data_IF_246084482439
#
_entry.id   IF_246084482439
#
_cell.length_a   1.000
_cell.length_b   1.000
_cell.length_c   1.000
_cell.angle_alpha   90.00
_cell.angle_beta   90.00
_cell.angle_gamma   90.00
#
_symmetry.space_group_name_H-M   'P 1'
#
loop_
_entity.id
_entity.type
_entity.pdbx_description
1 polymer ?
#
# COMPACT_ATOMS: atom_id res chain seq x y z
N UNK A 1 3.18 -2.47 -20.05
CA UNK A 1 4.20 -3.96 -19.58
C UNK A 1 5.51 -3.37 -20.12
N UNK A 2 6.17 -4.18 -19.51
CA UNK A 2 7.45 -4.20 -19.76
C UNK A 2 8.32 -5.27 -20.66
N UNK A 3 8.47 -5.16 -21.97
CA UNK A 3 8.81 -6.16 -23.20
C UNK A 3 9.70 -7.20 -22.84
N UNK A 4 9.17 -8.20 -22.94
CA UNK A 4 9.91 -9.84 -21.94
C UNK A 4 8.71 -11.07 -22.17
N UNK A 5 9.64 -11.80 -22.40
CA UNK A 5 8.93 -13.47 -22.19
C UNK A 5 8.84 -13.12 -19.91
N UNK A 6 7.83 -13.27 -19.77
CA UNK A 6 7.51 -13.48 -18.35
C UNK A 6 7.05 -14.10 -17.31
N UNK A 7 7.12 -15.60 -16.41
CA UNK A 7 6.88 -15.73 -16.00
C UNK A 7 5.24 -15.22 -15.08
N UNK A 8 5.48 -14.18 -14.59
CA UNK A 8 4.15 -13.38 -14.04
C UNK A 8 4.53 -11.68 -14.52
N UNK A 9 3.39 -11.44 -14.66
CA UNK A 9 3.36 -10.18 -14.94
C UNK A 9 2.27 -9.10 -13.91
N UNK A 10 2.47 -7.76 -14.01
CA UNK A 10 1.66 -7.22 -13.21
C UNK A 10 1.77 -5.93 -13.86
N UNK A 11 0.73 -5.14 -13.78
CA UNK A 11 0.12 -3.35 -13.55
C UNK A 11 -0.69 -3.26 -12.83
N UNK A 12 -0.17 -1.85 -12.00
CA UNK A 12 -1.29 -1.48 -10.93
C UNK A 12 -1.43 -0.09 -11.34
N UNK A 13 -2.51 0.63 -10.63
CA UNK A 13 -2.44 2.24 -10.67
C UNK A 13 -2.45 3.06 -9.53
N UNK A 14 -2.13 4.18 -9.23
CA UNK A 14 -1.97 5.16 -8.29
C UNK A 14 -3.28 4.57 -7.34
N UNK A 15 -2.72 4.83 -6.09
CA UNK A 15 -3.72 4.69 -4.80
C UNK A 15 -3.83 5.59 -4.06
N UNK A 16 -4.93 6.11 -2.93
CA UNK A 16 -5.29 7.24 -2.88
C UNK A 16 -4.90 6.11 -1.15
N UNK A 17 -3.98 6.77 -0.28
CA UNK A 17 -3.64 6.30 1.22
C UNK A 17 -5.76 6.35 2.23
N UNK A 18 -6.33 7.58 1.59
CA UNK A 18 -7.73 7.59 2.01
C UNK A 18 -7.63 7.72 3.32
N UNK A 19 -6.87 8.36 4.36
CA UNK A 19 -7.53 8.54 5.67
C UNK A 19 -8.69 9.44 5.73
N UNK A 20 -9.30 9.20 6.79
CA UNK A 20 -10.89 9.53 7.15
C UNK A 20 -10.59 10.82 7.58
N UNK A 21 -10.03 11.94 8.70
CA UNK A 21 -10.02 12.96 8.86
C UNK A 21 -8.81 13.21 7.51
N UNK A 22 -9.09 14.46 7.16
CA UNK A 22 -7.94 14.84 6.47
C UNK A 22 -6.92 15.85 6.89
N UNK A 23 -5.68 16.73 6.67
CA UNK A 23 -4.97 17.44 7.17
C UNK A 23 -5.20 18.16 7.56
N UNK A 24 -4.74 18.59 9.11
CA UNK A 24 -5.35 19.99 9.91
C UNK A 24 -4.33 20.06 10.68
N UNK A 25 -3.82 21.43 10.63
CA UNK A 25 -2.97 22.41 11.55
C UNK A 25 -3.22 23.38 11.55
N UNK A 26 -3.08 23.55 12.91
CA UNK A 26 -2.84 24.92 13.60
C UNK A 26 -1.90 25.09 14.24
N UNK A 27 -1.86 27.04 14.46
CA UNK A 27 -0.83 27.60 14.69
C UNK A 27 -0.95 28.90 15.68
N UNK A 28 -0.01 29.23 16.18
CA UNK A 28 -0.22 30.39 16.70
C UNK A 28 0.70 31.75 16.24
N UNK A 29 0.72 33.01 16.17
CA UNK A 29 1.96 33.89 15.27
C UNK A 29 3.39 33.44 16.29
N UNK A 30 4.14 33.08 15.31
CA UNK A 30 5.65 32.84 16.19
C UNK A 30 5.86 31.30 16.79
N UNK A 31 4.51 30.49 16.54
CA UNK A 31 5.04 29.35 17.05
C UNK A 31 4.92 27.95 16.37
N UNK A 32 5.61 27.09 16.63
CA UNK A 32 5.37 25.75 15.75
C UNK A 32 4.15 25.15 15.70
N UNK A 33 4.00 25.15 13.88
CA UNK A 33 2.17 24.35 13.73
C UNK A 33 2.42 23.07 14.36
N UNK A 34 0.65 22.72 14.68
CA UNK A 34 0.90 21.06 14.84
C UNK A 34 0.75 20.17 13.65
N UNK A 35 1.85 19.11 14.37
CA UNK A 35 1.56 17.96 12.83
C UNK A 35 0.24 17.32 12.46
N UNK A 36 -0.14 17.08 11.13
CA UNK A 36 -1.14 16.31 10.76
C UNK A 36 -1.23 14.81 10.81
N UNK A 37 0.42 14.42 11.27
CA UNK A 37 0.80 12.98 11.70
C UNK A 37 -0.34 12.74 13.29
N UNK A 38 -0.84 13.79 13.91
CA UNK A 38 -1.74 13.16 15.08
C UNK A 38 -2.88 13.29 14.89
N UNK A 39 -3.31 13.31 13.47
CA UNK A 39 -5.03 13.35 12.94
C UNK A 39 -5.45 11.88 12.84
N UNK A 40 -6.62 11.64 12.93
CA UNK A 40 -7.19 10.39 12.57
C UNK A 40 -6.71 9.50 11.39
N UNK A 41 -5.67 8.48 11.51
CA UNK A 41 -5.06 8.02 9.92
C UNK A 41 -4.11 8.86 9.35
N UNK A 42 -2.84 8.33 9.01
CA UNK A 42 -2.41 8.73 8.18
C UNK A 42 -1.38 8.01 6.74
N UNK A 43 -1.48 6.65 7.32
CA UNK A 43 -1.18 5.34 5.89
C UNK A 43 -0.24 5.91 5.28
N UNK A 44 0.97 6.87 5.59
CA UNK A 44 2.11 7.37 5.32
C UNK A 44 1.39 8.72 4.20
N UNK A 45 0.72 9.24 4.25
CA UNK A 45 0.05 10.04 2.85
C UNK A 45 0.55 11.86 3.87
N UNK A 46 0.81 11.52 4.81
CA UNK A 46 0.66 13.12 5.48
C UNK A 46 1.53 13.25 6.13
N UNK A 47 2.64 12.98 5.85
CA UNK A 47 4.29 13.34 5.82
C UNK A 47 4.23 15.16 5.13
N UNK A 48 4.02 15.07 3.84
CA UNK A 48 4.50 16.11 3.06
C UNK A 48 3.39 16.79 3.12
N UNK A 49 2.24 16.96 4.19
CA UNK A 49 1.03 18.09 4.04
C UNK A 49 1.65 19.72 4.25
N UNK A 50 1.12 20.00 3.27
CA UNK A 50 0.87 21.68 2.89
C UNK A 50 0.23 22.08 4.36
N UNK A 51 -0.65 21.79 4.90
CA UNK A 51 -0.78 22.36 6.03
C UNK A 51 -0.52 23.37 7.00
N UNK A 52 0.68 22.72 7.29
CA UNK A 52 1.66 23.44 8.73
C UNK A 52 2.03 24.29 8.46
N UNK A 53 2.72 24.37 7.23
CA UNK A 53 3.58 25.81 6.66
C UNK A 53 2.41 27.48 6.27
N UNK A 54 1.41 26.54 6.22
CA UNK A 54 -0.04 27.68 5.49
C UNK A 54 -0.47 28.19 6.79
N UNK A 55 -0.60 27.30 7.69
CA UNK A 55 -1.44 27.73 9.11
C UNK A 55 0.12 28.98 9.76
N UNK A 56 1.15 28.42 9.30
CA UNK A 56 2.28 29.34 10.41
C UNK A 56 2.01 30.57 9.56
N UNK A 57 2.10 30.65 8.27
CA UNK A 57 2.20 31.71 7.35
C UNK A 57 0.89 32.65 7.74
N UNK A 58 -0.18 32.42 7.34
CA UNK A 58 -1.36 32.66 7.95
C UNK A 58 -2.02 32.83 9.67
N UNK A 59 -1.21 32.86 10.85
CA UNK A 59 -0.99 32.93 11.56
C UNK A 59 0.08 34.38 11.78
N UNK A 60 0.77 34.41 11.30
CA UNK A 60 2.08 35.21 11.15
C UNK A 60 1.59 36.69 10.66
N UNK A 61 0.26 36.33 9.49
CA UNK A 61 0.30 37.41 8.61
C UNK A 61 -1.61 38.50 9.45
N UNK A 62 -1.86 37.62 10.09
CA UNK A 62 -3.12 37.92 10.66
C UNK A 62 -3.16 38.24 12.41
N UNK A 63 -1.57 37.76 12.76
CA UNK A 63 -1.47 38.27 14.37
C UNK A 63 -2.65 37.40 15.13
N UNK A 64 -3.31 36.08 14.75
CA UNK A 64 -4.24 35.54 15.21
C UNK A 64 -3.66 33.77 14.96
N UNK A 65 -4.45 33.27 16.12
CA UNK A 65 -3.99 31.70 16.18
C UNK A 65 -5.55 31.05 14.71
N UNK A 66 -4.33 30.44 13.84
CA UNK A 66 -4.92 29.91 12.72
C UNK A 66 -4.92 28.36 12.23
N UNK A 67 -6.55 27.60 12.54
CA UNK A 67 -6.48 26.33 12.03
C UNK A 67 -6.35 26.33 10.23
N UNK A 68 -5.69 25.46 9.87
CA UNK A 68 -5.76 25.23 8.27
C UNK A 68 -6.38 23.88 8.26
N UNK A 69 -7.47 23.60 7.48
CA UNK A 69 -8.18 22.13 7.18
C UNK A 69 -8.20 21.79 5.72
N UNK A 70 -7.68 20.88 5.34
CA UNK A 70 -7.72 20.52 4.18
C UNK A 70 -9.32 19.83 3.48
N UNK A 71 -9.74 20.70 2.46
CA UNK A 71 -10.52 19.49 1.74
C UNK A 71 -10.30 18.39 1.45
N UNK A 72 -11.24 17.32 1.29
CA UNK A 72 -11.19 15.91 0.56
C UNK A 72 -10.32 16.27 -0.56
N UNK A 73 -11.19 16.85 -1.83
CA UNK A 73 -10.50 17.29 -2.79
C UNK A 73 -8.94 17.79 -2.93
N UNK A 74 -8.74 18.72 -2.10
CA UNK A 74 -6.96 19.11 -1.70
C UNK A 74 -6.40 18.08 -1.38
N UNK A 75 -6.94 17.52 -0.49
CA UNK A 75 -6.17 15.96 -0.10
C UNK A 75 -5.44 15.54 -1.41
N UNK A 76 -6.63 14.91 -1.95
CA UNK A 76 -6.65 14.10 -3.59
C UNK A 76 -5.40 14.77 -4.15
N UNK A 77 -6.07 15.67 -4.56
CA UNK A 77 -5.45 16.53 -5.66
C UNK A 77 -3.53 16.86 -5.63
N UNK A 78 -3.83 17.29 -3.74
CA UNK A 78 -2.33 17.58 -4.00
C UNK A 78 -1.13 16.59 -2.37
N UNK A 79 -1.59 15.51 -2.08
CA UNK A 79 -1.31 14.44 -1.17
C UNK A 79 -0.61 13.47 -2.38
N UNK A 80 0.40 12.91 -1.60
CA UNK A 80 0.94 11.85 -2.52
C UNK A 80 0.25 10.40 -2.47
N UNK A 81 0.70 9.73 -3.66
CA UNK A 81 -0.29 8.58 -3.83
C UNK A 81 1.39 7.21 -3.80
N UNK A 82 0.37 6.16 -3.40
CA UNK A 82 1.26 5.01 -4.23
C UNK A 82 1.69 5.13 -5.62
N UNK A 83 2.77 4.80 -5.91
CA UNK A 83 3.37 5.25 -7.20
C UNK A 83 2.68 4.17 -8.01
N UNK A 84 2.18 3.75 -9.39
CA UNK A 84 1.58 2.88 -10.53
C UNK A 84 2.80 2.27 -10.83
N UNK A 85 3.01 0.92 -11.43
CA UNK A 85 4.18 0.14 -11.91
C UNK A 85 3.45 -0.67 -12.85
N UNK A 86 4.15 -1.18 -13.47
CA UNK A 86 4.21 -2.31 -14.44
C UNK A 86 5.57 -2.86 -14.32
N UNK A 87 5.24 -4.21 -13.81
CA UNK A 87 6.55 -5.25 -13.81
C UNK A 87 6.52 -6.59 -14.67
N UNK A 88 7.55 -6.98 -15.04
CA UNK A 88 7.26 -8.83 -15.15
C UNK A 88 8.67 -9.18 -14.66
N UNK A 89 8.34 -10.49 -13.84
CA UNK A 89 9.76 -11.28 -13.22
C UNK A 89 9.44 -12.63 -13.71
N UNK A 90 10.62 -13.77 -13.21
CA UNK A 90 10.85 -14.66 -13.69
C UNK A 90 11.02 -15.19 -12.22
N UNK A 91 10.72 -16.74 -12.30
CA UNK A 91 10.96 -17.55 -11.04
C UNK A 91 12.32 -17.71 -10.39
N UNK A 92 13.36 -16.93 -11.36
CA UNK A 92 14.97 -17.07 -11.06
C UNK A 92 15.05 -15.68 -10.06
N UNK A 93 14.47 -15.02 -9.41
CA UNK A 93 14.01 -13.78 -9.16
C UNK A 93 14.57 -12.58 -10.22
N UNK A 94 14.90 -12.52 -11.33
CA UNK A 94 15.36 -12.02 -12.65
C UNK A 94 13.84 -11.14 -12.76
N UNK A 95 14.02 -9.51 -13.76
CA UNK A 95 12.74 -9.13 -14.09
C UNK A 95 13.32 -7.88 -13.95
N UNK A 96 11.78 -6.95 -15.00
CA UNK A 96 12.38 -5.42 -15.00
C UNK A 96 10.92 -5.15 -14.44
N UNK A 97 10.84 -3.56 -14.12
CA UNK A 97 9.66 -2.60 -13.41
C UNK A 97 10.04 -1.21 -13.86
N UNK A 98 8.94 -0.78 -14.47
CA UNK A 98 8.57 0.45 -14.88
C UNK A 98 7.56 0.79 -13.88
N UNK A 99 8.07 2.11 -13.34
CA UNK A 99 6.93 2.85 -12.26
C UNK A 99 7.47 4.65 -11.98
N UNK A 100 6.26 5.02 -11.73
CA UNK A 100 6.61 6.62 -11.54
C UNK A 100 7.69 6.38 -10.58
N UNK A 101 8.28 7.78 -11.41
CA UNK A 101 9.31 8.20 -10.47
C UNK A 101 8.98 8.53 -9.32
N UNK A 102 9.56 8.13 -8.17
CA UNK A 102 9.65 8.34 -6.51
C UNK A 102 10.58 8.26 -6.09
N UNK A 103 11.35 9.64 -5.41
CA UNK A 103 12.41 9.30 -4.44
C UNK A 103 12.28 7.62 -3.80
N UNK A 104 13.58 7.37 -3.74
CA UNK A 104 14.50 5.83 -3.55
C UNK A 104 13.97 4.71 -3.96
N UNK A 105 12.93 4.98 -5.02
CA UNK A 105 12.10 3.73 -5.16
C UNK A 105 12.89 2.46 -5.89
N UNK A 106 14.47 2.84 -6.51
CA UNK A 106 15.07 1.10 -6.77
C UNK A 106 15.50 0.47 -5.75
N UNK A 107 16.20 1.89 -4.93
CA UNK A 107 16.67 1.25 -3.47
C UNK A 107 15.55 0.02 -2.60
N UNK A 108 14.31 0.64 -2.40
CA UNK A 108 13.82 0.32 -2.12
C UNK A 108 12.80 -1.38 -2.80
N UNK A 109 12.79 -1.31 -4.07
CA UNK A 109 12.25 -2.61 -4.74
C UNK A 109 14.07 -3.25 -4.35
N UNK A 110 15.23 -3.08 -4.65
CA UNK A 110 16.44 -3.66 -4.48
C UNK A 110 16.71 -4.50 -3.43
N UNK A 111 16.14 -4.02 -1.49
CA UNK A 111 16.38 -4.23 -0.58
C UNK A 111 15.54 -5.58 -0.83
N UNK A 112 14.43 -5.99 -1.84
CA UNK A 112 13.91 -7.20 -1.60
C UNK A 112 13.85 -8.00 -2.82
N UNK A 113 14.25 -7.67 -3.81
CA UNK A 113 14.53 -8.07 -5.37
C UNK A 113 15.99 -7.56 -5.68
N UNK A 114 16.89 -7.68 -5.44
CA UNK A 114 18.27 -7.07 -5.88
C UNK A 114 18.24 -7.04 -7.70
N UNK A 115 17.45 -8.40 -8.27
CA UNK A 115 17.73 -9.13 -9.82
C UNK A 115 16.34 -8.10 -10.60
N UNK A 116 15.93 -7.16 -10.08
CA UNK A 116 14.90 -6.63 -10.92
C UNK A 116 15.47 -4.92 -11.34
N UNK A 117 15.33 -4.91 -12.57
CA UNK A 117 16.03 -3.63 -12.94
C UNK A 117 14.61 -2.94 -13.35
N UNK A 118 14.95 -1.90 -12.39
CA UNK A 118 14.06 -0.94 -12.21
C UNK A 118 14.25 0.48 -13.28
N UNK A 119 13.36 1.03 -13.65
CA UNK A 119 12.54 2.30 -14.85
C UNK A 119 12.24 2.99 -14.17
N UNK A 120 12.58 4.49 -13.87
CA UNK A 120 11.71 5.34 -13.08
C UNK A 120 11.52 6.14 -14.22
N UNK A 121 9.82 6.52 -14.43
CA UNK A 121 9.33 7.49 -15.77
C UNK A 121 8.80 8.36 -15.10
N UNK A 122 8.93 9.76 -15.39
CA UNK A 122 8.22 10.93 -15.36
C UNK A 122 6.81 10.79 -15.61
N UNK A 123 5.54 10.50 -15.49
CA UNK A 123 3.71 10.00 -16.07
C UNK A 123 3.40 11.19 -15.33
N UNK A 124 2.52 12.02 -16.07
CA UNK A 124 1.38 12.64 -15.83
C UNK A 124 0.50 12.26 -14.73
N UNK A 125 0.75 12.30 -13.23
CA UNK A 125 -0.13 12.31 -12.02
C UNK A 125 -0.11 12.94 -10.95
N UNK A 126 -0.50 12.40 -10.13
CA UNK A 126 -0.37 13.42 -8.44
C UNK A 126 1.09 12.50 -8.24
N UNK A 127 1.65 13.43 -7.17
CA UNK A 127 2.75 12.97 -6.41
C UNK A 127 2.85 11.47 -6.19
N UNK A 128 4.10 11.31 -5.91
CA UNK A 128 4.66 9.67 -5.41
C UNK A 128 5.28 9.58 -4.00
N UNK A 129 4.45 8.81 -2.89
CA UNK A 129 5.84 8.38 -1.81
C UNK A 129 5.86 7.46 -1.39
N UNK A 130 7.69 6.82 -0.84
CA UNK A 130 7.69 5.73 -0.11
C UNK A 130 7.07 5.49 1.41
N UNK A 131 6.57 6.82 1.71
CA UNK A 131 5.91 6.77 2.95
C UNK A 131 4.50 6.05 3.18
N UNK A 132 3.93 5.65 2.03
CA UNK A 132 2.78 4.83 2.14
C UNK A 132 3.12 3.13 2.71
N UNK A 133 2.49 2.60 3.42
CA UNK A 133 2.65 1.27 3.13
C UNK A 133 2.84 0.55 2.68
N UNK A 134 3.93 -0.27 2.07
CA UNK A 134 3.95 -0.90 1.30
C UNK A 134 5.12 -0.77 -0.25
N UNK A 135 4.38 0.63 -0.19
CA UNK A 135 4.82 1.49 -1.53
C UNK A 135 6.61 1.39 -1.77
N UNK A 136 7.00 0.60 -3.29
CA UNK A 136 8.21 0.84 -3.61
C UNK A 136 8.93 -0.60 -3.59
N UNK A 137 8.06 -1.49 -2.72
CA UNK A 137 8.79 -3.24 -2.52
C UNK A 137 7.52 -3.95 -2.70
N UNK A 138 6.21 -3.61 -2.15
CA UNK A 138 5.19 -5.02 -1.60
C UNK A 138 5.00 -5.45 -3.11
N UNK A 139 4.66 -4.87 -4.15
CA UNK A 139 4.41 -5.71 -5.37
C UNK A 139 5.04 -6.36 -5.90
N UNK A 140 6.88 -6.21 -6.18
CA UNK A 140 7.50 -7.56 -6.29
C UNK A 140 7.66 -8.54 -5.19
N UNK A 141 7.38 -7.74 -3.77
CA UNK A 141 7.40 -9.66 -3.01
C UNK A 141 6.47 -9.98 -3.36
N UNK A 142 5.06 -9.22 -3.50
CA UNK A 142 3.81 -10.11 -4.08
C UNK A 142 3.87 -11.14 -4.91
N UNK A 143 4.33 -10.82 -6.04
CA UNK A 143 5.03 -11.23 -7.54
C UNK A 143 5.75 -12.50 -7.29
N UNK A 144 7.25 -12.31 -6.15
CA UNK A 144 8.08 -12.91 -5.76
C UNK A 144 7.18 -14.65 -5.17
N UNK A 145 6.78 -14.11 -4.10
CA UNK A 145 5.92 -14.68 -3.56
C UNK A 145 4.75 -15.81 -3.86
N UNK A 146 4.05 -15.22 -5.00
CA UNK A 146 2.91 -15.92 -5.85
C UNK A 146 4.30 -17.44 -6.62
N UNK A 147 5.26 -16.70 -7.16
CA UNK A 147 6.06 -17.71 -8.07
C UNK A 147 6.81 -18.57 -7.03
N UNK A 148 6.80 -18.52 -6.07
CA UNK A 148 7.00 -19.75 -5.37
C UNK A 148 6.20 -20.34 -4.58
N UNK A 149 5.18 -19.66 -4.19
CA UNK A 149 3.94 -21.12 -4.34
C UNK A 149 3.26 -21.74 -5.65
N UNK A 150 3.58 -20.79 -6.88
CA UNK A 150 3.53 -21.51 -7.91
C UNK A 150 4.46 -23.13 -8.23
N UNK A 151 5.78 -22.63 -8.19
CA UNK A 151 7.00 -24.16 -7.75
C UNK A 151 6.87 -24.87 -6.84
N UNK A 152 5.75 -24.44 -5.59
CA UNK A 152 5.73 -25.20 -4.76
C UNK A 152 3.53 -25.96 -5.00
N UNK A 153 3.20 -26.06 -6.10
CA UNK A 153 2.42 -26.68 -7.02
C UNK A 153 0.70 -25.78 -6.57
N UNK A 154 1.11 -24.66 -6.04
CA UNK A 154 -0.03 -23.56 -6.40
C UNK A 154 -0.69 -22.94 -6.92
N UNK A 155 -2.03 -23.42 -7.60
CA UNK A 155 -2.77 -23.25 -8.56
C UNK A 155 -3.47 -21.67 -8.65
N UNK A 156 -2.74 -20.92 -10.41
CA UNK A 156 -3.85 -19.50 -10.35
C UNK A 156 -5.81 -20.34 -10.44
N UNK A 157 -6.45 -19.24 -9.43
CA UNK A 157 -8.09 -19.74 -9.61
C UNK A 157 -8.26 -20.14 -8.10
N UNK A 158 -7.37 -21.21 -8.12
CA UNK A 158 -7.94 -22.47 -6.88
C UNK A 158 -7.26 -22.55 -5.22
N UNK A 159 -6.51 -20.97 -5.58
CA UNK A 159 -5.23 -20.61 -4.30
C UNK A 159 -4.63 -20.87 -3.52
N UNK A 160 -3.86 -20.85 -2.73
CA UNK A 160 -3.10 -21.34 -1.99
C UNK A 160 -2.53 -20.71 -0.72
N UNK A 161 -1.61 -20.91 0.20
CA UNK A 161 -0.47 -20.22 1.03
C UNK A 161 0.43 -19.82 -0.04
N UNK A 162 0.18 -18.47 0.50
CA UNK A 162 1.25 -16.95 -0.20
C UNK A 162 2.16 -17.00 1.21
N UNK A 163 3.56 -17.14 1.08
CA UNK A 163 4.47 -16.78 2.19
C UNK A 163 5.40 -15.41 1.62
N UNK A 164 5.06 -14.59 2.64
CA UNK A 164 5.87 -13.11 2.45
C UNK A 164 6.58 -12.42 3.52
N UNK A 165 8.20 -11.98 3.34
CA UNK A 165 8.84 -11.57 4.57
C UNK A 165 9.01 -9.90 4.51
N UNK A 166 8.83 -9.02 4.86
CA UNK A 166 8.56 -7.75 4.92
C UNK A 166 10.34 -7.22 5.02
N UNK A 167 10.64 -6.14 4.41
CA UNK A 167 11.67 -5.54 4.87
C UNK A 167 12.21 -5.21 6.49
N UNK A 168 11.02 -5.05 6.85
CA UNK A 168 11.20 -4.79 8.61
C UNK A 168 11.89 -6.15 9.31
N UNK A 169 11.91 -7.40 8.58
CA UNK A 169 12.27 -9.04 9.02
C UNK A 169 11.03 -9.92 9.14
N UNK A 170 9.82 -9.00 9.62
CA UNK A 170 8.40 -9.75 9.79
C UNK A 170 8.06 -10.72 8.48
N UNK A 171 7.63 -11.76 9.20
CA UNK A 171 7.10 -13.03 8.12
C UNK A 171 5.44 -13.36 8.61
N UNK A 172 4.61 -13.51 7.23
CA UNK A 172 3.14 -13.65 7.40
C UNK A 172 2.88 -14.80 6.06
N UNK A 173 2.37 -16.10 6.26
CA UNK A 173 1.76 -16.87 5.49
C UNK A 173 0.17 -16.67 5.49
N UNK A 174 -0.58 -16.21 4.20
CA UNK A 174 -2.09 -16.15 4.33
C UNK A 174 -2.35 -17.25 2.98
N UNK A 175 -3.81 -17.85 3.46
CA UNK A 175 -4.69 -17.83 2.82
C UNK A 175 -6.38 -17.80 2.07
N UNK A 176 -6.34 -16.71 1.38
CA UNK A 176 -7.72 -16.39 1.08
C UNK A 176 -8.56 -17.20 0.33
N UNK A 177 -9.14 -18.11 0.99
CA UNK A 177 -10.48 -18.83 0.06
C UNK A 177 -12.26 -18.56 0.42
N UNK A 178 -13.11 -19.08 0.15
CA UNK A 178 -14.17 -19.40 0.58
C UNK A 178 -14.57 -19.14 1.91
N UNK A 179 -13.98 -19.03 3.23
CA UNK A 179 -14.00 -19.19 4.16
C UNK A 179 -13.64 -17.90 4.79
N UNK A 180 -12.45 -17.46 4.59
CA UNK A 180 -12.08 -15.88 4.53
C UNK A 180 -10.58 -16.31 4.29
N UNK A 181 -9.92 -14.96 5.23
CA UNK A 181 -8.71 -14.79 5.33
C UNK A 181 -8.03 -15.41 6.26
N UNK A 182 -6.94 -16.63 6.17
CA UNK A 182 -6.16 -17.47 7.27
C UNK A 182 -4.81 -16.73 6.90
N UNK A 183 -4.45 -15.95 8.36
CA UNK A 183 -3.15 -15.28 8.38
C UNK A 183 -2.09 -16.23 9.55
N UNK A 184 -1.09 -16.53 9.39
CA UNK A 184 -0.03 -16.83 9.96
C UNK A 184 0.96 -16.10 10.23
N UNK A 185 1.29 -15.37 11.12
CA UNK A 185 2.56 -14.17 11.30
C UNK A 185 3.66 -14.69 12.23
N UNK A 186 4.85 -14.28 12.22
CA UNK A 186 5.82 -14.36 12.67
C UNK A 186 6.47 -12.67 12.99
N UNK A 187 6.64 -11.96 13.93
CA UNK A 187 7.47 -10.76 14.08
C UNK A 187 8.29 -10.75 15.58
N UNK A 188 8.82 -11.67 16.35
CA UNK A 188 9.39 -11.61 17.24
C UNK A 188 8.23 -11.81 18.44
N UNK A 189 8.62 -11.57 19.53
CA UNK A 189 7.84 -11.22 21.08
C UNK A 189 6.92 -10.51 20.65
N UNK A 190 5.89 -11.15 20.22
CA UNK A 190 4.27 -9.82 20.46
C UNK A 190 4.20 -9.01 21.51
N UNK A 191 4.15 -7.47 22.17
CA UNK A 191 4.44 -6.56 22.83
C UNK A 191 2.84 -6.34 23.26
N UNK A 192 1.99 -6.66 22.32
CA UNK A 192 0.59 -6.45 22.57
C UNK A 192 -0.01 -7.55 21.59
N UNK A 193 -0.63 -8.95 22.05
CA UNK A 193 -1.06 -9.57 20.80
C UNK A 193 -2.28 -9.68 20.50
N UNK A 194 -3.49 -8.63 20.84
CA UNK A 194 -4.78 -8.30 21.17
C UNK A 194 -4.34 -6.75 19.68
N UNK A 195 -3.15 -6.33 19.93
CA UNK A 195 -2.89 -4.60 19.18
C UNK A 195 -2.20 -5.32 17.49
N UNK A 196 -1.34 -6.16 18.14
CA UNK A 196 -1.04 -7.08 16.85
C UNK A 196 -1.84 -7.55 15.91
N UNK A 197 -2.87 -8.64 16.64
CA UNK A 197 -4.05 -8.98 15.43
C UNK A 197 -5.25 -8.03 14.67
N UNK A 198 -5.21 -6.97 15.51
CA UNK A 198 -6.14 -5.85 14.85
C UNK A 198 -4.82 -4.99 13.42
N UNK A 199 -3.69 -4.72 13.74
CA UNK A 199 -3.28 -4.37 12.80
C UNK A 199 -2.62 -5.30 11.84
N UNK A 200 -3.02 -6.55 11.73
CA UNK A 200 -2.88 -7.60 10.96
C UNK A 200 -4.36 -7.77 10.23
N UNK A 201 -5.77 -7.36 11.15
CA UNK A 201 -6.70 -7.37 10.11
C UNK A 201 -6.75 -5.84 8.97
N UNK A 202 -6.38 -4.71 9.72
CA UNK A 202 -6.11 -3.69 8.99
C UNK A 202 -5.59 -4.12 7.93
N UNK A 203 -4.33 -4.37 7.58
CA UNK A 203 -3.19 -5.05 6.92
C UNK A 203 -4.04 -5.87 5.68
N UNK A 204 -4.75 -6.90 6.20
CA UNK A 204 -5.12 -7.83 5.75
C UNK A 204 -6.73 -6.99 4.51
N UNK A 205 -7.18 -6.60 5.32
CA UNK A 205 -8.34 -5.18 4.57
C UNK A 205 -7.80 -4.39 3.26
N UNK A 206 -6.90 -3.90 3.81
CA UNK A 206 -5.55 -2.86 2.33
C UNK A 206 -5.44 -4.23 1.34
N UNK A 207 -4.81 -4.93 2.25
CA UNK A 207 -4.99 -5.65 0.85
C UNK A 207 -5.26 -6.45 0.12
N UNK A 208 -6.90 -6.78 0.30
CA UNK A 208 -8.00 -7.38 -0.07
C UNK A 208 -8.28 -5.98 -1.14
N UNK A 209 -8.35 -4.55 -0.51
CA UNK A 209 -8.94 -3.79 -1.28
C UNK A 209 -7.92 -3.01 -2.63
N UNK A 210 -6.51 -3.42 -2.03
CA UNK A 210 -5.68 -3.00 -2.84
C UNK A 210 -5.57 -3.96 -4.25
N UNK A 211 -5.92 -5.19 -4.15
CA UNK A 211 -5.78 -6.22 -5.35
C UNK A 211 -7.26 -5.86 -5.99
N UNK A 212 -8.28 -5.94 -5.04
CA UNK A 212 -9.30 -6.25 -5.75
C UNK A 212 -10.49 -4.78 -6.40
N UNK A 213 -10.38 -4.06 -5.52
CA UNK A 213 -10.71 -2.69 -6.30
C UNK A 213 -10.14 -1.23 -5.64
N UNK A 214 -9.36 -1.12 -5.03
CA UNK A 214 -8.68 0.55 -5.00
C UNK A 214 -7.88 0.99 -5.66
N UNK A 215 -8.14 2.42 -6.29
CA UNK A 215 -7.19 2.77 -6.98
C UNK A 215 -8.08 4.63 -7.61
N UNK A 216 -7.15 4.74 -8.43
CA UNK A 216 -7.86 6.16 -8.82
C UNK A 216 -7.25 6.22 -10.17
N UNK A 217 -8.54 6.85 -10.95
CA UNK A 217 -8.92 7.42 -12.24
C UNK A 217 -7.50 8.62 -12.57
N UNK A 218 -7.08 8.57 -13.28
CA UNK A 218 -6.40 9.97 -13.46
C UNK A 218 -6.27 10.58 -15.35
N UNK A 219 -6.49 11.74 -15.36
CA UNK A 219 -6.66 12.13 -16.84
C UNK A 219 -5.57 12.06 -17.77
N UNK A 220 -5.15 12.18 -18.70
CA UNK A 220 -3.88 12.85 -19.81
C UNK A 220 -3.33 14.04 -19.01
N UNK A 221 -3.72 14.63 -18.06
CA UNK A 221 -3.44 15.50 -17.56
C UNK A 221 -2.49 15.50 -15.92
N UNK A 222 -2.60 14.12 -15.91
CA UNK A 222 -2.24 13.51 -14.66
C UNK A 222 -3.19 14.13 -13.26
N UNK A 223 -4.20 14.51 -13.52
CA UNK A 223 -5.19 15.28 -12.64
C UNK A 223 -6.28 14.13 -12.49
N UNK A 224 -6.29 13.72 -10.83
CA UNK A 224 -7.16 12.95 -10.42
C UNK A 224 -8.81 13.11 -10.42
N UNK A 225 -9.58 12.00 -11.29
CA UNK A 225 -10.86 12.21 -11.28
C UNK A 225 -11.62 11.51 -10.46
N UNK A 226 -11.55 10.40 -8.86
CA UNK A 226 -11.92 10.32 -8.08
C UNK A 226 -11.15 11.56 -6.97
N UNK A 227 -12.58 11.67 -6.21
CA UNK A 227 -12.64 12.93 -5.28
C UNK A 227 -13.06 12.42 -4.01
N UNK A 228 -13.57 11.47 -4.04
CA UNK A 228 -14.26 10.94 -2.72
C UNK A 228 -14.17 9.24 -2.44
N UNK A 229 -14.07 9.56 -0.50
CA UNK A 229 -14.13 8.18 0.04
C UNK A 229 -14.76 7.09 -0.97
N UNK A 230 -16.00 7.45 -1.55
CA UNK A 230 -16.55 6.24 -2.22
C UNK A 230 -15.66 6.24 -3.48
N UNK A 231 -15.46 6.51 -3.95
CA UNK A 231 -14.75 6.49 -5.68
C UNK A 231 -13.75 5.95 -5.70
N UNK A 232 -12.87 5.88 -4.43
CA UNK A 232 -11.24 5.46 -4.37
C UNK A 232 -11.34 3.66 -4.35
N UNK A 233 -12.99 3.10 -4.46
CA UNK A 233 -13.08 1.37 -4.27
C UNK A 233 -12.43 0.67 -2.52
N UNK A 234 -12.48 1.54 -1.92
CA UNK A 234 -12.26 1.20 -0.50
C UNK A 234 -13.13 0.38 0.29
N UNK A 235 -12.57 -1.07 0.25
CA UNK A 235 -13.49 -2.24 0.77
C UNK A 235 -14.16 -1.90 2.24
N UNK A 236 -15.78 -2.08 2.10
CA UNK A 236 -16.49 -1.64 3.34
C UNK A 236 -16.36 -2.74 4.13
N UNK A 237 -16.99 -2.50 5.38
CA UNK A 237 -16.91 -3.12 6.67
C UNK A 237 -17.16 -4.35 6.36
N UNK A 238 -18.67 -4.10 5.85
CA UNK A 238 -19.84 -5.20 5.52
C UNK A 238 -18.96 -6.08 4.88
N UNK A 239 -18.46 -6.10 3.68
CA UNK A 239 -17.96 -6.92 2.90
C UNK A 239 -16.81 -7.09 3.20
N UNK A 240 -16.00 -7.12 4.40
CA UNK A 240 -14.65 -7.50 4.77
C UNK A 240 -15.09 -9.29 4.71
N UNK A 241 -14.33 -10.00 4.36
CA UNK A 241 -14.74 -11.50 4.92
C UNK A 241 -13.82 -11.65 6.61
N UNK A 242 -14.33 -12.46 6.81
CA UNK A 242 -13.63 -13.09 8.62
C UNK A 242 -11.98 -13.29 8.65
N UNK A 243 -11.59 -12.75 9.07
CA UNK A 243 -9.83 -12.59 9.54
C UNK A 243 -9.63 -13.18 10.44
N UNK A 244 -8.55 -14.16 10.31
CA UNK A 244 -8.03 -15.41 11.04
C UNK A 244 -6.69 -14.97 11.41
N UNK A 245 -5.97 -14.59 12.98
CA UNK A 245 -4.80 -14.44 13.24
C UNK A 245 -4.18 -15.10 13.96
N UNK A 246 -3.18 -16.21 13.39
CA UNK A 246 -2.24 -16.78 13.81
C UNK A 246 -1.11 -15.94 14.39
N UNK A 247 -0.49 -16.01 15.77
CA UNK A 247 0.76 -15.44 15.79
C UNK A 247 1.43 -16.63 16.45
N UNK A 248 2.48 -16.60 15.13
CA UNK A 248 2.95 -18.09 15.56
C UNK A 248 4.32 -17.67 16.77
N UNK A 249 4.65 -18.39 17.45
CA UNK A 249 6.28 -18.69 18.44
C UNK A 249 7.34 -18.03 17.41
N UNK A 250 7.61 -17.45 17.74
CA UNK A 250 9.14 -16.31 17.44
C UNK A 250 9.72 -16.14 18.50
N UNK A 251 10.36 -16.41 19.12
CA UNK A 251 11.00 -15.88 19.97
C UNK A 251 11.96 -14.65 19.76
N UNK A 252 12.22 -13.46 20.00
CA UNK A 252 13.23 -12.50 19.52
C UNK A 252 12.67 -11.32 19.57
N UNK A 253 13.49 -9.86 19.59
CA UNK A 253 12.92 -8.77 19.07
C UNK A 253 11.89 -8.56 18.50
N UNK A 254 10.81 -7.65 18.76
CA UNK A 254 9.52 -7.60 17.70
C UNK A 254 9.86 -6.74 17.03
N UNK A 255 9.06 -6.86 16.27
CA UNK A 255 9.44 -6.39 14.21
C UNK A 255 7.89 -6.09 14.07
N UNK A 256 7.95 -5.17 12.84
CA UNK A 256 6.78 -5.22 12.56
C UNK A 256 6.40 -6.26 11.22
N UNK A 257 5.28 -7.16 11.75
CA UNK A 257 4.58 -8.21 11.02
C UNK A 257 3.38 -7.63 10.42
N UNK A 258 2.65 -6.71 10.38
CA UNK A 258 1.82 -6.86 9.55
C UNK A 258 2.12 -6.14 8.42
N UNK A 259 3.34 -5.45 7.85
CA UNK A 259 3.64 -5.20 6.75
C UNK A 259 3.62 -6.79 5.86
N UNK A 260 4.13 -7.65 6.42
CA UNK A 260 4.32 -8.93 6.18
C UNK A 260 2.74 -9.72 5.46
N UNK A 261 2.09 -9.55 6.81
CA UNK A 261 1.08 -9.52 6.48
C UNK A 261 0.32 -8.94 5.12
N UNK A 262 -0.17 -7.74 5.18
CA UNK A 262 -0.44 -6.82 3.67
C UNK A 262 0.26 -7.60 2.23
N UNK A 263 1.71 -8.12 2.33
CA UNK A 263 2.17 -8.81 1.22
C UNK A 263 1.30 -10.28 1.15
N UNK A 264 1.37 -10.82 2.12
CA UNK A 264 0.91 -12.42 1.58
C UNK A 264 -0.25 -12.46 1.24
N UNK A 265 -1.31 -11.71 1.80
CA UNK A 265 -2.64 -11.14 1.95
C UNK A 265 -3.12 -11.08 0.70
N UNK A 266 -2.07 -10.16 -0.22
CA UNK A 266 -2.10 -9.70 -1.71
C UNK A 266 -2.23 -10.86 -2.27
N UNK A 267 -0.95 -10.98 -2.02
CA UNK A 267 -0.70 -12.40 -2.85
C UNK A 267 -1.64 -13.99 -3.00
N UNK A 268 -1.95 -14.06 -1.77
CA UNK A 268 -3.04 -14.96 -1.87
C UNK A 268 -4.40 -14.77 -2.66
N UNK A 269 -4.79 -13.32 -2.04
CA UNK A 269 -5.80 -12.80 -2.79
C UNK A 269 -6.17 -13.21 -4.43
N UNK A 270 -4.71 -12.54 -4.58
CA UNK A 270 -4.11 -12.51 -6.46
C UNK A 270 -4.14 -14.06 -6.84
N UNK A 271 -3.67 -14.92 -6.50
CA UNK A 271 -3.74 -16.28 -6.91
C UNK A 271 -4.87 -17.01 -6.30
N UNK A 272 -6.11 -16.40 -5.86
CA UNK A 272 -7.20 -17.39 -5.73
C UNK A 272 -7.93 -16.56 -6.75
N UNK A 273 -7.45 -15.41 -7.24
CA UNK A 273 -8.48 -15.01 -8.23
C UNK A 273 -8.18 -15.10 -10.19
N UNK A 274 -6.99 -15.95 -9.71
CA UNK A 274 -6.59 -16.49 -10.82
C UNK A 274 -5.34 -15.59 -11.93
N UNK A 275 -4.75 -14.29 -10.92
CA UNK A 275 -3.47 -13.89 -11.11
C UNK A 275 -3.96 -12.57 -12.62
N UNK A 276 -5.13 -11.81 -12.74
CA UNK A 276 -5.32 -11.09 -13.26
C UNK A 276 -4.37 -10.19 -13.25
N UNK A 277 -3.54 -9.62 -14.72
CA UNK A 277 -2.27 -8.85 -14.56
C UNK A 277 -2.48 -7.72 -14.83
N UNK A 278 -3.63 -7.18 -13.96
CA UNK A 278 -3.62 -5.90 -13.85
C UNK A 278 -4.84 -5.69 -12.57
N UNK A 279 -4.31 -5.11 -11.48
CA UNK A 279 -5.15 -4.16 -10.34
C UNK A 279 -5.34 -3.05 -10.51
N UNK A 280 -6.80 -2.74 -9.56
CA UNK A 280 -7.23 -3.71 -9.55
C UNK A 280 -7.97 -4.68 -9.98
N UNK A 281 -8.85 -6.09 -10.18
CA UNK A 281 -9.01 -6.93 -10.47
C UNK A 281 -10.72 -6.87 -10.65
N UNK A 282 -10.75 -6.04 -10.23
CA UNK A 282 -12.56 -6.04 -9.95
C UNK A 282 -13.11 -4.86 -9.90
N UNK A 283 -12.27 -4.07 -10.25
CA UNK A 283 -12.78 -2.09 -10.66
C UNK A 283 -12.78 -2.18 -12.62
N UNK A 284 -14.24 -2.12 -12.87
CA UNK A 284 -14.56 -1.91 -14.28
C UNK A 284 -13.96 -0.59 -14.90
N UNK A 285 -13.18 0.10 -15.84
CA UNK A 285 -12.94 1.28 -16.29
C UNK A 285 -13.67 1.74 -16.84
N UNK A 286 -14.94 2.66 -16.50
CA UNK A 286 -15.60 3.18 -17.17
C UNK A 286 -15.31 4.18 -18.18
#
# INVERSE_FOLDING_TARGET
MPPGDWDLTLRTTWVEPAYLETDASWCQPGGVPASPLANGGAFGGKWESVAPAVARRLADQTGRAVRVLLSREDVVRTGAKRPPLAAGINADGNGRMRAARTPGLADAVHAVAPRISVEELDVPGPPTSLAIRGAGWAEVTVMLAVLEAMGDGARAGEGGPVSARAPSGGTAVAVVDGSGVHVRVACGDALDPVVLRSYCTGAAHMALGWVRSEGLAVDEEGRPQDLTIRSFGILRAQDMPAVEVDIAEDPGPPVNGSDAVFAAVAGAAWLSEGLAPEWPTRRTRS
#
